data_IF_206897037477
#
_entry.id   IF_206897037477
#
_cell.length_a   1.000
_cell.length_b   1.000
_cell.length_c   1.000
_cell.angle_alpha   90.00
_cell.angle_beta   90.00
_cell.angle_gamma   90.00
#
_symmetry.space_group_name_H-M   'P 1'
#
loop_
_entity.id
_entity.type
_entity.pdbx_description
1 polymer ?
#
# COMPACT_ATOMS: atom_id res chain seq x y z
N UNK A 1 -5.06 -5.59 -8.93
CA UNK A 1 -4.08 -5.40 -8.29
C UNK A 1 -3.72 -3.70 -8.50
N UNK A 2 -3.02 -3.50 -9.30
CA UNK A 2 -2.17 -1.98 -8.69
C UNK A 2 -3.09 -0.78 -9.43
N UNK A 3 -3.44 -0.85 -10.71
CA UNK A 3 -4.38 0.56 -11.73
C UNK A 3 -5.88 0.85 -10.23
N UNK A 4 -6.28 -0.45 -10.19
CA UNK A 4 -7.72 -0.11 -9.69
C UNK A 4 -7.63 -0.36 -8.36
N UNK A 5 -6.35 -1.18 -7.62
CA UNK A 5 -6.54 -1.34 -6.21
C UNK A 5 -7.33 -2.54 -5.94
N UNK A 6 -7.47 -3.13 -6.83
CA UNK A 6 -8.25 -4.75 -6.60
C UNK A 6 -8.00 -5.05 -5.41
N UNK A 7 -8.65 -5.71 -4.54
CA UNK A 7 -8.04 -6.23 -2.98
C UNK A 7 -7.99 -7.79 -3.44
N UNK A 8 -9.04 -7.96 -4.17
CA UNK A 8 -8.98 -9.65 -4.26
C UNK A 8 -7.84 -10.11 -5.65
N UNK A 9 -8.31 -9.06 -7.07
CA UNK A 9 -6.64 -9.22 -7.49
C UNK A 9 -5.38 -9.80 -6.81
N UNK A 10 -5.06 -9.32 -5.82
CA UNK A 10 -3.89 -8.89 -5.09
C UNK A 10 -3.77 -10.60 -4.24
N UNK A 11 -4.70 -10.90 -3.24
CA UNK A 11 -4.98 -11.80 -2.78
C UNK A 11 -5.20 -13.16 -3.33
N UNK A 12 -5.24 -13.26 -5.04
CA UNK A 12 -5.32 -14.32 -5.62
C UNK A 12 -3.53 -14.29 -5.89
N UNK A 13 -2.82 -13.34 -6.13
CA UNK A 13 -1.79 -13.21 -6.86
C UNK A 13 -0.66 -13.64 -5.22
N UNK A 14 -1.32 -13.36 -4.25
CA UNK A 14 -0.74 -13.51 -3.23
C UNK A 14 -0.74 -15.32 -2.57
N UNK A 15 -2.00 -15.95 -2.79
CA UNK A 15 -1.99 -17.07 -3.11
C UNK A 15 -1.25 -18.23 -4.39
N UNK A 16 -1.11 -17.37 -5.22
CA UNK A 16 -0.42 -17.89 -5.81
C UNK A 16 1.11 -17.81 -5.80
N UNK A 17 1.70 -17.27 -5.36
CA UNK A 17 2.81 -16.92 -5.26
C UNK A 17 3.46 -17.82 -4.09
N UNK A 18 2.54 -17.68 -2.63
CA UNK A 18 2.37 -18.00 -1.41
C UNK A 18 3.03 -17.07 -0.85
N UNK A 19 2.40 -17.35 0.85
CA UNK A 19 3.04 -16.14 1.46
C UNK A 19 4.01 -15.89 1.85
N UNK A 20 5.23 -16.93 1.87
CA UNK A 20 6.73 -16.72 1.79
C UNK A 20 6.88 -16.06 1.45
N UNK A 21 6.71 -15.91 0.04
CA UNK A 21 7.59 -15.52 -1.09
C UNK A 21 7.34 -13.83 -0.81
N UNK A 22 6.05 -13.36 -0.60
CA UNK A 22 5.61 -12.08 -0.23
C UNK A 22 6.67 -11.69 1.10
N UNK A 23 7.28 -12.09 1.78
CA UNK A 23 7.82 -12.16 3.02
C UNK A 23 9.01 -11.82 2.86
N UNK A 24 10.05 -12.85 1.60
CA UNK A 24 10.78 -12.95 1.24
C UNK A 24 10.97 -11.78 0.72
N UNK A 25 10.09 -11.36 -0.64
CA UNK A 25 10.17 -9.50 -1.17
C UNK A 25 9.75 -8.58 -0.57
N UNK A 26 9.14 -8.17 0.72
CA UNK A 26 9.15 -7.62 1.82
C UNK A 26 10.74 -7.36 2.44
N UNK A 27 11.02 -8.31 2.44
CA UNK A 27 12.45 -8.39 2.98
C UNK A 27 13.92 -7.72 1.94
N UNK A 28 13.74 -8.43 0.85
CA UNK A 28 14.25 -8.14 -0.23
C UNK A 28 14.49 -6.82 -0.84
N UNK A 29 12.66 -6.40 -0.81
CA UNK A 29 13.00 -4.67 -1.41
C UNK A 29 13.78 -3.95 -0.27
N UNK A 30 14.03 -4.38 1.01
CA UNK A 30 14.96 -3.90 2.11
C UNK A 30 13.88 -2.93 2.97
N UNK A 31 12.78 -3.79 3.48
CA UNK A 31 12.15 -2.88 4.23
C UNK A 31 12.66 -3.02 5.86
N UNK A 32 12.67 -2.10 6.55
CA UNK A 32 13.47 -1.70 7.70
C UNK A 32 13.28 -2.64 9.05
N UNK A 33 11.96 -3.17 9.04
CA UNK A 33 11.11 -4.87 9.81
C UNK A 33 10.26 -5.53 8.99
N UNK A 34 10.50 -6.51 8.24
CA UNK A 34 10.20 -7.87 7.87
C UNK A 34 8.96 -8.20 8.41
N UNK A 35 9.33 -8.14 9.87
CA UNK A 35 8.93 -9.06 10.73
C UNK A 35 7.53 -8.36 11.90
N UNK A 36 7.76 -7.49 11.68
CA UNK A 36 6.47 -6.54 11.73
C UNK A 36 4.86 -6.78 11.01
N UNK A 37 5.71 -7.33 10.05
CA UNK A 37 4.29 -7.82 9.03
C UNK A 37 4.42 -9.04 8.53
N UNK A 38 4.95 -10.23 9.37
CA UNK A 38 4.81 -11.63 9.67
C UNK A 38 3.99 -12.40 10.12
N UNK A 39 3.25 -12.85 10.07
CA UNK A 39 3.02 -13.55 8.57
C UNK A 39 2.70 -12.15 7.74
N UNK A 40 2.79 -11.97 6.32
CA UNK A 40 2.27 -11.10 5.70
C UNK A 40 0.92 -11.40 5.38
N UNK A 41 -0.34 -10.19 5.95
CA UNK A 41 -1.37 -10.97 5.75
C UNK A 41 -2.03 -10.03 4.45
N UNK A 42 -3.62 -11.08 3.88
CA UNK A 42 -3.81 -10.60 2.77
C UNK A 42 -5.00 -9.59 2.95
N UNK A 43 -5.57 -8.76 1.76
CA UNK A 43 -6.73 -8.26 2.23
C UNK A 43 -7.84 -8.61 2.53
N UNK A 44 -8.30 -9.61 2.22
CA UNK A 44 -9.29 -10.52 2.66
C UNK A 44 -9.35 -11.01 4.60
N UNK A 45 -8.08 -11.16 4.64
CA UNK A 45 -7.57 -11.60 6.29
C UNK A 45 -7.70 -10.24 7.20
N UNK A 46 -6.93 -8.91 6.79
CA UNK A 46 -6.75 -7.68 7.32
C UNK A 46 -8.38 -7.45 7.59
N UNK A 47 -9.20 -7.06 6.52
CA UNK A 47 -10.18 -6.72 6.74
C UNK A 47 -11.57 -7.35 7.33
N UNK A 48 -10.90 -8.26 7.55
CA UNK A 48 -11.76 -10.00 8.46
C UNK A 48 -11.53 -8.93 10.02
N UNK A 49 -10.47 -8.65 9.82
CA UNK A 49 -9.67 -8.04 11.69
C UNK A 49 -10.54 -6.69 11.78
N UNK A 50 -10.29 -6.13 10.83
CA UNK A 50 -10.81 -4.72 11.21
C UNK A 50 -11.77 -4.06 10.91
N UNK A 51 -13.14 -4.90 10.27
CA UNK A 51 -14.41 -4.83 10.14
C UNK A 51 -15.39 -6.03 9.91
N UNK A 52 -14.71 -6.83 10.03
CA UNK A 52 -15.70 -8.02 10.46
C UNK A 52 -16.15 -8.27 11.26
N UNK A 53 -16.99 -9.72 11.45
CA UNK A 53 -17.88 -9.93 12.54
C UNK A 53 -17.56 -11.31 12.81
N UNK A 54 -16.84 -11.63 13.71
CA UNK A 54 -16.78 -10.71 15.32
C UNK A 54 -16.03 -9.72 15.18
N UNK A 55 -15.92 -8.83 16.32
CA UNK A 55 -14.90 -7.75 16.42
C UNK A 55 -13.88 -8.36 16.35
N UNK A 56 -12.59 -8.42 15.94
CA UNK A 56 -11.22 -9.04 16.14
C UNK A 56 -10.03 -8.09 17.00
N UNK A 57 -10.16 -6.84 17.29
CA UNK A 57 -9.59 -5.47 16.85
C UNK A 57 -8.62 -5.34 18.01
N UNK A 58 -9.79 -5.84 19.10
CA UNK A 58 -8.97 -5.34 20.53
C UNK A 58 -8.18 -6.49 21.00
N UNK A 59 -8.58 -7.78 20.20
CA UNK A 59 -7.91 -9.43 20.51
C UNK A 59 -6.24 -8.84 19.38
N UNK A 60 -6.16 -8.47 18.29
CA UNK A 60 -5.48 -8.35 17.51
C UNK A 60 -4.01 -7.62 17.53
N UNK A 61 -4.94 -6.35 18.58
CA UNK A 61 -3.84 -5.13 18.99
C UNK A 61 -3.46 -5.88 20.11
N UNK A 62 -3.52 -6.79 21.00
CA UNK A 62 -2.81 -7.01 21.96
C UNK A 62 -2.01 -9.21 21.42
N UNK A 63 -2.27 -9.36 21.08
CA UNK A 63 -1.56 -10.44 20.30
C UNK A 63 -0.60 -10.63 19.99
N UNK A 64 0.01 -11.63 20.31
CA UNK A 64 1.72 -11.99 20.33
C UNK A 64 1.35 -12.33 18.53
N UNK A 65 2.68 -12.47 17.54
CA UNK A 65 2.86 -12.94 16.50
C UNK A 65 2.29 -13.90 16.55
N UNK A 66 2.50 -15.45 16.86
CA UNK A 66 1.94 -16.31 17.21
C UNK A 66 0.16 -16.86 16.75
N UNK A 67 -0.54 -15.52 18.14
CA UNK A 67 -1.65 -15.48 18.31
C UNK A 67 -2.42 -14.63 16.80
N UNK A 68 -1.38 -13.48 16.17
CA UNK A 68 -1.89 -12.96 15.00
C UNK A 68 -2.09 -13.78 13.61
N UNK A 69 -0.97 -14.89 13.87
CA UNK A 69 -1.13 -16.10 12.77
C UNK A 69 -2.44 -16.55 12.64
N UNK A 70 -2.56 -17.03 14.17
CA UNK A 70 -4.27 -17.89 14.26
C UNK A 70 -5.15 -17.15 13.77
N UNK A 71 -5.52 -15.93 14.11
CA UNK A 71 -6.35 -14.95 13.87
C UNK A 71 -6.93 -15.03 12.25
N UNK A 72 -5.55 -14.59 11.41
CA UNK A 72 -5.25 -14.38 10.31
C UNK A 72 -6.20 -15.83 9.65
N UNK A 73 -5.51 -16.98 10.01
CA UNK A 73 -5.78 -18.40 9.54
C UNK A 73 -7.50 -18.71 9.86
N UNK A 74 -8.12 -18.17 10.95
CA UNK A 74 -9.03 -18.29 11.33
C UNK A 74 -10.09 -17.40 10.52
N UNK A 75 -10.05 -16.21 10.19
CA UNK A 75 -10.34 -15.27 9.25
C UNK A 75 -10.74 -15.70 8.22
N UNK A 76 -10.22 -16.56 7.55
CA UNK A 76 -9.39 -16.93 5.62
C UNK A 76 -10.83 -18.09 5.93
N UNK A 77 -10.77 -19.00 6.97
CA UNK A 77 -11.36 -20.41 6.39
C UNK A 77 -12.99 -19.70 7.41
N UNK A 78 -13.38 -18.49 7.24
CA UNK A 78 -14.53 -18.20 7.34
C UNK A 78 -15.30 -17.16 6.88
N UNK A 79 -16.61 -16.75 6.17
CA UNK A 79 -16.94 -16.16 5.20
C UNK A 79 -16.96 -14.71 6.06
N UNK A 80 -16.40 -13.58 5.10
CA UNK A 80 -16.61 -12.30 5.52
C UNK A 80 -17.82 -11.76 5.89
N UNK A 81 -18.13 -11.49 7.28
CA UNK A 81 -19.14 -10.42 7.62
C UNK A 81 -18.84 -8.93 7.84
N UNK A 82 -19.26 -8.12 7.75
CA UNK A 82 -19.01 -7.01 7.41
C UNK A 82 -20.11 -6.49 8.70
N UNK A 83 -19.18 -5.51 9.73
CA UNK A 83 -19.73 -4.63 10.81
C UNK A 83 -20.24 -3.01 9.85
N UNK A 84 -21.30 -3.13 9.72
CA UNK A 84 -21.61 -1.61 8.82
C UNK A 84 -21.31 -0.50 10.03
N UNK A 85 -21.31 -1.05 11.42
CA UNK A 85 -21.30 0.46 12.48
C UNK A 85 -20.22 0.28 12.38
N UNK A 86 -19.00 0.04 12.09
CA UNK A 86 -17.80 0.01 11.56
C UNK A 86 -16.62 0.68 10.42
N UNK A 87 -17.86 0.46 9.72
CA UNK A 87 -17.07 0.48 8.29
C UNK A 87 -16.13 1.78 8.09
N UNK A 88 -16.74 2.77 8.56
CA UNK A 88 -15.74 4.02 8.69
C UNK A 88 -14.63 4.22 9.92
N UNK A 89 -14.41 3.51 10.61
CA UNK A 89 -13.64 3.32 12.14
C UNK A 89 -12.60 2.67 11.44
N UNK A 90 -11.46 3.66 11.99
CA UNK A 90 -10.14 3.64 11.32
C UNK A 90 -9.30 2.13 12.56
N UNK A 91 -8.66 1.20 11.64
CA UNK A 91 -8.24 -0.04 12.38
C UNK A 91 -6.93 -0.01 12.67
N UNK A 92 -6.18 1.33 12.10
CA UNK A 92 -4.17 1.50 12.11
C UNK A 92 -4.40 1.46 13.75
N UNK A 93 -5.26 2.20 14.77
CA UNK A 93 -5.10 2.12 16.02
C UNK A 93 -5.05 0.82 16.64
N UNK A 94 -5.32 0.44 16.18
CA UNK A 94 -5.55 -1.17 16.64
C UNK A 94 -4.18 -2.22 16.32
N UNK A 95 -3.58 -1.70 15.01
CA UNK A 95 -2.39 -2.86 14.17
C UNK A 95 -2.75 -3.07 13.19
N UNK A 96 -4.05 -2.94 12.87
CA UNK A 96 -4.74 -3.36 11.53
C UNK A 96 -4.70 -2.71 10.41
N UNK A 97 -2.80 -3.12 9.98
CA UNK A 97 -2.89 -2.33 8.52
C UNK A 97 -0.88 -2.81 8.23
N UNK A 98 -1.06 -2.49 7.09
CA UNK A 98 0.36 -2.90 6.33
C UNK A 98 1.16 -1.41 6.33
N UNK A 99 2.44 -2.18 7.23
CA UNK A 99 3.25 -0.33 8.08
C UNK A 99 4.37 -0.28 7.05
N UNK A 100 4.87 1.22 7.03
CA UNK A 100 6.32 1.52 6.20
C UNK A 100 6.52 2.87 6.51
N UNK A 101 7.93 3.07 6.98
CA UNK A 101 8.30 4.31 6.25
C UNK A 101 8.93 4.73 5.15
N UNK A 102 8.46 6.41 4.80
CA UNK A 102 8.80 6.64 3.71
C UNK A 102 10.16 6.38 2.77
N UNK A 103 10.86 6.01 3.62
CA UNK A 103 12.61 5.14 2.61
C UNK A 103 12.09 3.65 2.20
N UNK A 104 10.89 3.15 3.12
CA UNK A 104 10.98 1.52 3.36
C UNK A 104 9.84 1.96 1.85
N UNK A 105 8.95 3.03 1.26
CA UNK A 105 8.40 3.17 0.25
C UNK A 105 9.10 3.65 -1.40
N UNK A 106 10.29 4.45 -0.73
CA UNK A 106 11.38 4.40 -1.84
C UNK A 106 12.11 3.18 -1.94
N UNK A 107 12.43 2.43 -1.15
CA UNK A 107 13.42 1.18 -1.17
C UNK A 107 12.35 0.22 -2.23
N UNK A 108 11.19 0.24 -1.99
CA UNK A 108 10.25 -1.06 -2.81
C UNK A 108 10.02 -0.45 -4.27
N UNK A 109 9.94 1.20 -4.40
CA UNK A 109 9.67 1.78 -5.68
C UNK A 109 10.87 1.50 -6.56
N UNK A 110 12.47 1.89 -5.83
CA UNK A 110 13.35 1.49 -6.54
C UNK A 110 13.62 -0.12 -7.15
N UNK A 111 13.58 -0.73 -6.02
CA UNK A 111 13.37 -2.75 -6.35
C UNK A 111 12.31 -2.71 -7.77
N UNK A 112 11.11 -2.70 -7.90
CA UNK A 112 10.11 -2.58 -9.15
C UNK A 112 10.85 -1.51 -10.00
N UNK A 113 11.69 -0.75 -10.04
CA UNK A 113 12.10 -0.12 -11.09
C UNK A 113 12.96 -0.90 -11.37
N UNK A 114 14.10 -1.58 -10.63
CA UNK A 114 15.27 -2.44 -11.10
C UNK A 114 14.59 -3.75 -11.76
N UNK A 115 13.91 -4.10 -11.12
CA UNK A 115 13.63 -5.67 -11.46
C UNK A 115 12.27 -5.58 -12.75
N UNK A 116 12.01 -4.73 -12.94
CA UNK A 116 11.47 -4.47 -14.30
C UNK A 116 12.06 -4.45 -15.75
N UNK A 117 12.78 -5.49 -15.56
CA UNK A 117 13.36 -5.96 -16.91
C UNK A 117 12.98 -7.47 -17.70
N UNK A 118 13.67 -8.17 -18.71
CA UNK A 118 12.98 -8.95 -19.48
C UNK A 118 11.64 -9.45 -19.37
N UNK A 119 11.31 -10.51 -18.81
CA UNK A 119 9.83 -10.79 -18.64
C UNK A 119 8.88 -9.90 -17.86
N UNK A 120 9.50 -9.56 -16.99
CA UNK A 120 9.45 -8.20 -16.42
C UNK A 120 9.36 -6.74 -16.54
N UNK A 121 9.72 -6.70 -17.34
CA UNK A 121 9.53 -5.62 -18.38
C UNK A 121 7.82 -4.70 -18.45
N UNK A 122 6.81 -5.18 -18.36
CA UNK A 122 5.94 -4.84 -18.17
C UNK A 122 5.60 -3.97 -16.49
N UNK A 123 6.05 -4.57 -15.91
CA UNK A 123 5.85 -3.96 -14.42
C UNK A 123 6.03 -2.23 -14.69
N UNK A 124 6.96 -1.55 -15.39
CA UNK A 124 7.00 0.29 -15.91
C UNK A 124 5.42 0.27 -16.18
N UNK A 125 4.99 -0.62 -17.43
CA UNK A 125 3.62 0.35 -17.63
C UNK A 125 2.41 -0.16 -16.52
N UNK A 126 2.66 -1.60 -16.11
CA UNK A 126 1.62 -1.73 -14.78
C UNK A 126 1.52 -0.29 -13.97
N UNK A 127 2.86 0.31 -13.40
CA UNK A 127 2.51 1.34 -12.33
C UNK A 127 2.91 2.80 -12.71
N UNK A 128 2.73 2.44 -14.38
CA UNK A 128 2.39 4.06 -14.78
C UNK A 128 0.88 3.98 -15.47
N UNK A 129 0.19 3.20 -15.11
CA UNK A 129 -1.01 2.93 -15.91
C UNK A 129 -2.09 3.97 -15.42
N UNK A 130 -2.06 4.06 -14.28
CA UNK A 130 -2.86 5.40 -13.45
C UNK A 130 -1.92 5.89 -12.70
N UNK A 131 -1.27 7.23 -12.96
CA UNK A 131 -0.37 7.82 -11.89
C UNK A 131 -1.56 9.23 -11.20
N UNK A 132 -2.56 9.08 -10.47
CA UNK A 132 -3.50 9.72 -9.81
C UNK A 132 -3.13 11.45 -10.35
N UNK A 133 -2.43 12.17 -10.67
CA UNK A 133 -1.94 13.09 -11.45
C UNK A 133 -1.58 13.34 -12.48
N UNK A 134 -1.48 14.41 -12.82
CA UNK A 134 -0.62 14.98 -14.61
C UNK A 134 0.12 15.82 -14.37
N UNK A 135 1.57 15.29 -14.93
CA UNK A 135 2.93 16.14 -15.20
C UNK A 135 3.17 16.18 -16.06
N UNK A 136 4.12 17.53 -17.01
CA UNK A 136 4.40 17.84 -17.87
C UNK A 136 5.27 16.75 -18.55
N UNK A 137 4.83 16.30 -19.78
CA UNK A 137 5.26 15.08 -20.15
C UNK A 137 7.08 15.27 -20.78
N UNK A 138 7.43 16.44 -21.18
CA UNK A 138 8.27 17.07 -21.10
C UNK A 138 9.53 17.09 -20.39
N UNK A 139 9.22 17.01 -19.28
CA UNK A 139 9.88 17.94 -17.93
C UNK A 139 10.21 16.06 -16.92
N UNK A 140 9.01 15.75 -17.17
CA UNK A 140 8.72 14.02 -16.35
C UNK A 140 8.24 12.92 -17.66
N UNK A 141 9.56 12.43 -18.00
CA UNK A 141 8.92 11.60 -19.29
C UNK A 141 8.44 9.72 -18.66
N UNK A 142 8.63 10.18 -17.29
CA UNK A 142 7.91 8.37 -16.38
C UNK A 142 7.38 9.40 -15.15
N UNK A 143 5.91 8.71 -14.88
CA UNK A 143 5.79 8.49 -13.53
C UNK A 143 4.91 7.49 -13.64
N UNK A 144 5.40 6.77 -12.08
CA UNK A 144 4.91 5.27 -11.74
C UNK A 144 4.15 5.94 -10.38
N UNK A 145 2.48 5.05 -10.25
CA UNK A 145 2.14 5.64 -8.59
C UNK A 145 1.55 4.49 -7.78
N UNK A 146 1.33 4.67 -6.87
CA UNK A 146 0.58 3.89 -6.11
C UNK A 146 -0.27 4.92 -4.77
N UNK A 147 -1.74 4.60 -4.60
CA UNK A 147 -2.34 4.78 -3.17
C UNK A 147 -2.84 3.79 -2.65
N UNK A 148 -2.92 4.12 -1.27
CA UNK A 148 -3.39 3.26 -0.04
C UNK A 148 -4.69 4.03 0.29
N UNK A 149 -5.28 3.84 0.56
CA UNK A 149 -6.78 4.11 1.65
C UNK A 149 -7.42 3.25 2.75
N UNK A 150 -7.32 3.50 3.39
CA UNK A 150 -8.55 2.65 4.73
C UNK A 150 -9.04 4.02 5.67
N UNK A 151 -10.10 3.34 6.47
CA UNK A 151 -10.44 4.45 6.75
C UNK A 151 -9.76 5.08 8.44
N UNK A 152 -9.68 6.52 8.00
CA UNK A 152 -8.51 7.21 8.91
C UNK A 152 -7.03 7.34 8.42
N UNK A 153 -6.78 6.77 7.43
CA UNK A 153 -5.53 6.28 6.68
C UNK A 153 -5.56 6.67 4.94
N UNK A 154 -4.43 7.51 4.26
CA UNK A 154 -4.78 7.84 3.78
C UNK A 154 -2.68 8.02 3.15
N UNK A 155 -1.97 7.44 2.07
CA UNK A 155 -0.69 6.66 1.25
C UNK A 155 -0.99 7.12 0.10
N UNK A 156 -0.15 8.03 -0.32
CA UNK A 156 -0.19 8.19 -1.87
C UNK A 156 1.41 8.18 -2.16
N UNK A 157 2.21 6.85 -3.57
CA UNK A 157 3.55 7.55 -3.82
C UNK A 157 4.03 7.39 -4.73
N UNK A 158 4.37 8.12 -5.44
CA UNK A 158 4.91 7.97 -6.67
C UNK A 158 6.49 8.02 -7.13
N UNK A 159 7.27 6.98 -8.07
CA UNK A 159 8.16 7.37 -8.72
C UNK A 159 8.29 8.04 -10.06
N UNK A 160 8.92 8.82 -9.99
CA UNK A 160 9.00 9.97 -11.46
C UNK A 160 10.68 9.52 -11.99
N UNK A 161 10.87 9.96 -13.15
CA UNK A 161 11.85 10.25 -13.90
C UNK A 161 11.66 11.38 -14.53
N UNK A 162 12.65 12.39 -14.54
CA UNK A 162 12.61 13.35 -14.60
C UNK A 162 13.62 13.63 -16.65
N UNK A 163 13.72 14.81 -17.01
CA UNK A 163 13.85 15.04 -18.65
C UNK A 163 15.50 15.15 -18.21
N UNK A 164 16.25 14.93 -17.17
CA UNK A 164 17.86 14.76 -17.03
C UNK A 164 17.85 13.16 -16.75
N UNK A 165 17.07 12.26 -16.67
CA UNK A 165 16.89 10.86 -16.37
C UNK A 165 17.09 10.71 -14.70
N UNK A 166 17.31 11.64 -13.93
CA UNK A 166 17.76 11.58 -12.59
C UNK A 166 15.68 11.09 -11.83
N UNK A 167 15.79 9.83 -11.35
CA UNK A 167 14.82 9.56 -10.72
C UNK A 167 14.24 9.90 -9.08
N UNK A 168 12.75 10.33 -8.53
CA UNK A 168 12.59 10.55 -7.72
C UNK A 168 11.38 9.62 -6.97
N UNK A 169 11.58 9.72 -5.72
CA UNK A 169 10.45 9.06 -5.14
C UNK A 169 9.47 10.28 -3.96
N UNK A 170 8.30 10.43 -4.12
CA UNK A 170 7.72 11.58 -3.79
C UNK A 170 6.32 10.39 -2.99
N UNK A 171 6.61 10.67 -1.63
CA UNK A 171 5.54 9.87 -0.56
C UNK A 171 5.14 10.74 0.24
N UNK A 172 3.51 10.57 0.19
CA UNK A 172 2.90 11.35 1.68
C UNK A 172 2.06 9.98 2.38
N UNK A 173 2.53 9.75 3.64
CA UNK A 173 1.38 9.30 4.81
C UNK A 173 0.75 9.66 5.59
N UNK A 174 -0.79 9.67 5.66
CA UNK A 174 -1.59 10.78 6.42
C UNK A 174 -2.21 9.37 7.27
N UNK A 175 -2.60 9.81 8.76
CA UNK A 175 -3.33 9.40 9.25
C UNK A 175 -3.83 10.34 10.29
N UNK A 176 -5.24 9.59 10.66
CA UNK A 176 -6.11 10.51 11.87
C UNK A 176 -7.09 9.63 12.41
N UNK A 177 -7.57 9.92 13.81
CA UNK A 177 -8.52 9.48 14.57
C UNK A 177 -10.20 9.16 14.27
N UNK A 178 -10.49 9.58 12.63
CA UNK A 178 -11.51 9.20 12.00
C UNK A 178 -11.54 9.67 10.69
N UNK A 179 -12.35 8.92 10.02
CA UNK A 179 -12.18 8.80 8.49
C UNK A 179 -12.55 10.54 8.03
N UNK A 180 -11.92 10.71 6.97
CA UNK A 180 -12.20 12.22 6.18
C UNK A 180 -12.69 11.89 4.98
N UNK A 181 -13.13 10.79 4.82
CA UNK A 181 -13.92 10.66 3.39
C UNK A 181 -12.93 11.41 2.39
N UNK A 182 -13.68 11.05 1.38
CA UNK A 182 -12.64 11.36 -0.20
C UNK A 182 -12.25 12.76 -0.43
N UNK A 183 -12.69 13.98 0.50
CA UNK A 183 -12.35 14.89 -0.05
C UNK A 183 -10.93 15.07 0.45
N UNK A 184 -10.19 14.33 1.30
CA UNK A 184 -8.66 14.63 1.60
C UNK A 184 -8.05 14.05 0.61
N UNK A 185 -8.29 13.14 -0.14
CA UNK A 185 -7.84 12.69 -1.25
C UNK A 185 -7.41 13.53 -2.62
N UNK A 186 -8.58 14.45 -2.46
CA UNK A 186 -8.49 16.06 -3.99
C UNK A 186 -7.55 16.74 -3.53
N UNK A 187 -7.46 17.37 -2.06
CA UNK A 187 -6.31 17.99 -1.43
C UNK A 187 -5.11 17.44 -1.96
N UNK A 188 -4.59 16.18 -1.45
CA UNK A 188 -3.65 15.73 -1.25
C UNK A 188 -3.22 15.81 -2.73
N UNK A 189 -3.66 15.71 -3.48
CA UNK A 189 -3.34 14.96 -4.76
C UNK A 189 -2.79 16.77 -5.71
N UNK A 190 -3.65 17.68 -5.07
CA UNK A 190 -3.30 19.08 -5.31
C UNK A 190 -1.55 19.83 -4.91
N UNK A 191 -2.00 19.21 -3.79
CA UNK A 191 -0.56 19.43 -3.06
C UNK A 191 0.81 18.80 -3.52
N UNK A 192 0.79 16.99 -3.92
CA UNK A 192 1.33 16.41 -4.66
C UNK A 192 1.69 17.30 -6.01
N UNK A 193 1.24 17.35 -6.84
CA UNK A 193 1.52 18.45 -8.11
C UNK A 193 2.51 19.81 -7.63
N UNK A 194 2.37 20.28 -6.89
CA UNK A 194 2.99 21.26 -6.03
C UNK A 194 4.67 21.18 -5.74
N UNK A 195 4.45 19.64 -5.20
CA UNK A 195 5.52 18.86 -4.70
C UNK A 195 6.61 19.05 -6.00
N UNK A 196 6.35 18.31 -6.80
CA UNK A 196 6.53 18.08 -8.37
C UNK A 196 7.01 19.42 -8.96
N UNK A 197 6.30 20.20 -8.91
CA UNK A 197 6.88 21.64 -9.42
C UNK A 197 8.20 22.02 -8.61
N UNK A 198 7.94 21.73 -7.48
CA UNK A 198 9.47 22.29 -6.63
C UNK A 198 10.48 21.85 -6.76
N UNK A 199 11.01 20.13 -7.19
CA UNK A 199 11.66 19.70 -7.45
C UNK A 199 12.03 19.14 -8.84
N UNK A 200 11.16 19.76 -10.07
CA UNK A 200 11.55 20.05 -11.40
C UNK A 200 12.75 20.34 -11.47
N UNK A 201 13.74 19.89 -12.54
CA UNK A 201 15.09 20.27 -13.15
C UNK A 201 14.29 21.60 -13.78
N UNK A 202 15.73 22.68 -13.57
CA UNK A 202 15.81 23.88 -14.46
C UNK A 202 16.03 23.83 -15.63
#
# INVERSE_FOLDING_TARGET
>A
MIATSDNMATDLLIERLGTRAIEEALASAGHHDPASMTPFPTMYELFSVGWGKPDLRDQWKHATQQVRAQILRQTNSTPYQPDPTRAHTPASNYGAEWYGSAEDICRVHAALRADAVGPASPVRQIMSAVPGIQLDRSVWPYIGAKAGGLPGDLTFSWYAVDKTGQPWVVSFQLNWPRDHGPTVTGWMLQVARQVFALIAPQ
#
